data_IF_403464948506
#
_entry.id   IF_403464948506
#
_cell.length_a   1.000
_cell.length_b   1.000
_cell.length_c   1.000
_cell.angle_alpha   90.00
_cell.angle_beta   90.00
_cell.angle_gamma   90.00
#
_symmetry.space_group_name_H-M   'P 1'
#
loop_
_entity.id
_entity.type
_entity.pdbx_description
1 polymer ?
#
# COMPACT_ATOMS: atom_id res chain seq x y z
N UNK A 1 -29.07 -51.34 8.78
CA UNK A 1 -27.99 -51.32 8.41
C UNK A 1 -28.22 -51.27 6.98
N UNK A 2 -28.18 -51.01 6.20
CA UNK A 2 -28.42 -50.63 4.70
C UNK A 2 -26.55 -49.83 4.12
N UNK A 3 -25.97 -50.29 3.68
CA UNK A 3 -25.04 -49.49 2.80
C UNK A 3 -25.25 -50.52 1.63
N UNK A 4 -25.88 -48.98 0.38
CA UNK A 4 -25.76 -48.84 -0.91
C UNK A 4 -25.01 -47.43 -1.15
N UNK A 5 -23.83 -47.81 -1.84
CA UNK A 5 -23.23 -47.42 -3.49
C UNK A 5 -24.08 -46.58 -4.15
N UNK A 6 -23.23 -45.43 -4.32
CA UNK A 6 -23.42 -44.35 -5.47
C UNK A 6 -21.82 -44.77 -5.87
N UNK A 7 -21.33 -45.37 -6.62
CA UNK A 7 -19.91 -45.35 -7.95
C UNK A 7 -20.50 -43.73 -8.55
N UNK A 8 -19.48 -43.38 -8.86
CA UNK A 8 -18.76 -42.49 -10.10
C UNK A 8 -19.73 -41.55 -10.39
N UNK A 9 -19.46 -39.99 -10.89
CA UNK A 9 -19.13 -39.54 -11.90
C UNK A 9 -17.71 -38.72 -11.73
N UNK A 10 -16.74 -38.77 -12.37
CA UNK A 10 -16.89 -37.77 -14.11
C UNK A 10 -16.74 -36.19 -14.21
N UNK A 11 -15.84 -35.60 -14.96
CA UNK A 11 -15.31 -35.82 -15.64
C UNK A 11 -14.44 -33.98 -15.51
N UNK A 12 -13.12 -33.79 -15.95
CA UNK A 12 -13.05 -33.25 -16.96
C UNK A 12 -13.94 -31.61 -16.79
N UNK A 13 -13.49 -29.98 -16.16
CA UNK A 13 -13.08 -29.10 -16.91
C UNK A 13 -12.05 -28.12 -17.43
N UNK A 14 -11.79 -28.09 -18.64
CA UNK A 14 -10.92 -27.49 -19.55
C UNK A 14 -12.13 -26.68 -20.25
N UNK A 15 -12.10 -25.42 -19.86
CA UNK A 15 -12.77 -24.49 -20.43
C UNK A 15 -11.56 -23.51 -20.81
N UNK A 16 -11.10 -23.26 -22.27
CA UNK A 16 -10.43 -22.45 -22.89
C UNK A 16 -11.60 -21.43 -23.20
N UNK A 17 -10.46 -20.35 -23.19
CA UNK A 17 -11.45 -19.21 -24.34
C UNK A 17 -10.46 -17.69 -24.08
N UNK A 18 -9.47 -17.58 -25.45
CA UNK A 18 -9.06 -16.20 -25.55
C UNK A 18 -7.73 -15.84 -26.31
N UNK A 19 -8.35 -16.19 -27.36
CA UNK A 19 -6.93 -15.97 -28.74
C UNK A 19 -6.87 -14.40 -28.69
N UNK A 20 -5.67 -14.10 -29.40
CA UNK A 20 -5.49 -12.91 -29.56
C UNK A 20 -5.56 -11.59 -29.48
N UNK A 21 -4.88 -10.47 -28.71
CA UNK A 21 -5.12 -9.29 -28.85
C UNK A 21 -3.08 -8.76 -28.81
N UNK A 22 -2.91 -8.18 -29.77
CA UNK A 22 -1.43 -8.19 -29.66
C UNK A 22 -0.29 -7.40 -28.44
N UNK A 23 0.31 -8.17 -27.65
CA UNK A 23 1.03 -7.47 -26.78
C UNK A 23 2.25 -6.43 -27.19
N UNK A 24 1.76 -5.29 -27.61
CA UNK A 24 2.91 -4.59 -27.62
C UNK A 24 3.83 -4.62 -26.77
N UNK A 25 5.15 -5.06 -27.15
CA UNK A 25 6.37 -4.98 -25.98
C UNK A 25 6.29 -3.84 -25.29
N UNK A 26 5.77 -3.73 -24.12
CA UNK A 26 5.58 -2.88 -22.87
C UNK A 26 7.12 -2.66 -22.65
N UNK A 27 7.73 -1.67 -22.90
CA UNK A 27 9.23 -1.41 -22.34
C UNK A 27 9.26 -2.20 -20.73
N UNK A 28 10.95 -2.86 -20.30
CA UNK A 28 10.93 -3.33 -19.02
C UNK A 28 10.63 -2.16 -17.82
N UNK A 29 9.31 -2.76 -17.04
CA UNK A 29 9.22 -1.91 -16.23
C UNK A 29 10.26 -1.65 -15.25
N UNK A 30 10.90 -0.83 -14.59
CA UNK A 30 12.03 -0.70 -14.04
C UNK A 30 11.46 -1.41 -12.24
N UNK A 31 12.61 -2.23 -11.90
CA UNK A 31 12.25 -2.89 -10.60
C UNK A 31 11.16 -1.69 -9.48
N UNK A 32 11.23 -2.17 -8.92
CA UNK A 32 10.79 -1.52 -7.61
C UNK A 32 11.56 -1.02 -6.55
N UNK A 33 11.95 0.18 -6.08
CA UNK A 33 12.92 0.91 -5.56
C UNK A 33 12.68 0.04 -4.16
N UNK A 34 14.21 -0.69 -4.59
CA UNK A 34 14.60 -1.88 -3.41
C UNK A 34 14.87 -1.05 -1.86
N UNK A 35 13.85 -1.14 -1.22
CA UNK A 35 13.75 -0.61 0.66
C UNK A 35 15.21 -2.25 1.08
N UNK A 36 16.09 -1.02 1.55
CA UNK A 36 17.16 -2.25 2.06
C UNK A 36 16.67 -2.39 3.24
N UNK A 37 15.92 -3.58 3.81
CA UNK A 37 15.38 -3.69 4.78
C UNK A 37 14.56 -5.26 4.81
N UNK A 38 14.69 -5.91 6.11
CA UNK A 38 14.37 -7.57 5.95
C UNK A 38 12.88 -7.45 6.19
N UNK A 39 11.85 -6.51 5.51
CA UNK A 39 10.37 -6.58 5.43
C UNK A 39 9.55 -6.43 4.42
N UNK A 40 8.44 -7.10 5.01
CA UNK A 40 7.37 -7.20 3.47
C UNK A 40 6.61 -5.90 2.91
N UNK A 41 6.85 -5.43 1.65
CA UNK A 41 5.92 -3.96 1.63
C UNK A 41 4.64 -4.86 1.60
N UNK A 42 3.73 -3.53 2.47
CA UNK A 42 2.09 -3.96 2.49
C UNK A 42 1.84 -2.72 1.73
N UNK A 43 0.46 -3.17 0.77
CA UNK A 43 0.33 -2.74 0.23
C UNK A 43 -1.36 -1.78 0.98
N UNK A 44 -1.10 -0.57 1.44
CA UNK A 44 -2.43 -0.52 2.32
C UNK A 44 -3.16 0.50 1.33
N UNK A 45 -3.40 0.01 -0.51
CA UNK A 45 -4.22 0.62 -1.45
C UNK A 45 -4.11 1.89 -1.70
N UNK A 46 -4.91 2.62 -2.47
CA UNK A 46 -5.16 3.36 -3.53
C UNK A 46 -5.84 5.01 -2.63
N UNK A 47 -5.42 5.92 -2.74
CA UNK A 47 -5.91 7.38 -1.72
C UNK A 47 -5.81 8.51 -3.15
N UNK A 48 -6.70 9.10 -3.19
CA UNK A 48 -7.06 10.54 -3.42
C UNK A 48 -6.56 12.10 -2.86
N UNK A 49 -5.66 12.23 -3.55
CA UNK A 49 -4.62 13.72 -2.95
C UNK A 49 -5.57 14.96 -3.17
N UNK A 50 -6.19 15.81 -2.18
CA UNK A 50 -6.77 16.90 -2.99
C UNK A 50 -5.91 17.95 -3.01
N UNK A 51 -5.87 18.84 -4.17
CA UNK A 51 -4.11 19.93 -4.16
C UNK A 51 -4.44 21.07 -3.28
N UNK A 52 -5.66 21.15 -2.44
CA UNK A 52 -4.83 22.33 -1.49
C UNK A 52 -6.27 22.30 -0.06
N UNK A 53 -5.61 22.44 0.73
CA UNK A 53 -4.50 21.93 1.40
C UNK A 53 -4.12 20.60 1.07
N UNK A 54 -3.09 19.98 1.01
CA UNK A 54 -2.41 18.64 0.30
C UNK A 54 -3.02 17.73 1.60
N UNK A 55 -4.34 17.57 1.34
CA UNK A 55 -5.12 16.94 2.24
C UNK A 55 -5.55 15.38 1.58
N UNK A 56 -5.29 13.95 1.95
CA UNK A 56 -5.69 12.82 1.43
C UNK A 56 -7.10 12.16 1.67
N UNK A 57 -7.66 12.44 0.79
CA UNK A 57 -9.11 12.20 0.79
C UNK A 57 -9.61 10.70 0.10
N UNK A 58 -10.49 9.93 0.47
CA UNK A 58 -10.59 9.02 -0.76
C UNK A 58 -12.12 8.58 -0.22
N UNK A 59 -12.51 7.54 -0.60
CA UNK A 59 -13.77 6.72 -0.48
C UNK A 59 -14.07 6.36 1.12
N UNK A 60 -14.82 6.81 1.69
CA UNK A 60 -15.21 6.37 3.08
C UNK A 60 -14.84 4.67 3.59
N UNK A 61 -14.82 3.87 3.05
CA UNK A 61 -14.62 2.42 3.25
C UNK A 61 -13.00 2.13 2.72
N UNK A 62 -12.55 2.70 1.66
CA UNK A 62 -10.97 2.88 1.83
C UNK A 62 -10.15 3.36 2.40
N UNK A 63 -10.44 4.34 2.48
CA UNK A 63 -9.74 5.41 3.89
C UNK A 63 -9.74 4.19 4.97
N UNK A 64 -10.77 4.08 5.48
CA UNK A 64 -11.35 3.30 6.74
C UNK A 64 -10.33 1.73 6.54
N UNK A 65 -10.41 1.20 5.25
CA UNK A 65 -9.38 -0.19 5.24
C UNK A 65 -8.18 0.53 5.22
N UNK A 66 -7.52 1.50 4.69
CA UNK A 66 -6.01 1.77 4.22
C UNK A 66 -5.48 2.38 5.46
N UNK A 67 -6.15 3.00 6.60
CA UNK A 67 -6.05 3.75 8.03
C UNK A 67 -5.69 2.08 8.76
N UNK A 68 -6.81 1.09 9.15
CA UNK A 68 -6.52 -0.14 9.56
C UNK A 68 -5.89 -0.50 9.01
N UNK A 69 -4.93 -1.07 7.90
CA UNK A 69 -3.75 -1.26 7.41
C UNK A 69 -2.44 -0.75 7.87
N UNK A 70 -2.35 0.17 8.04
CA UNK A 70 -1.23 1.16 8.43
C UNK A 70 -1.37 1.16 10.08
N UNK A 71 -2.50 1.37 10.42
CA UNK A 71 -2.54 1.22 12.28
C UNK A 71 -2.21 0.22 12.49
N UNK A 72 -2.70 -1.56 11.85
CA UNK A 72 -1.81 -2.76 12.31
C UNK A 72 -0.53 -2.71 12.31
N UNK A 73 -0.11 -2.38 11.21
CA UNK A 73 1.46 -2.48 11.15
C UNK A 73 2.36 -1.65 12.13
N UNK A 74 1.80 -0.36 12.67
CA UNK A 74 2.13 0.64 13.46
C UNK A 74 1.83 0.79 14.78
N UNK A 75 1.06 -0.07 15.15
CA UNK A 75 0.74 -0.43 16.63
C UNK A 75 1.67 -1.81 17.17
N UNK A 76 2.01 -2.77 15.83
CA UNK A 76 3.06 -3.72 16.36
C UNK A 76 4.65 -3.63 16.95
N UNK A 77 5.02 -2.85 15.36
CA UNK A 77 6.36 -1.72 15.85
C UNK A 77 7.26 -2.75 16.66
N UNK A 78 7.79 -4.03 16.06
CA UNK A 78 8.76 -4.78 17.01
C UNK A 78 9.33 -5.09 16.07
N UNK A 79 8.95 -4.99 14.31
CA UNK A 79 10.29 -5.37 13.38
C UNK A 79 9.88 -3.97 12.42
N UNK A 80 11.14 -3.56 11.55
CA UNK A 80 11.01 -3.08 10.42
C UNK A 80 9.56 -3.77 9.82
N UNK A 81 8.57 -2.51 9.32
CA UNK A 81 7.92 -2.39 9.02
C UNK A 81 7.37 -1.55 7.34
N UNK A 82 7.42 -2.16 6.18
CA UNK A 82 7.02 -1.12 4.96
C UNK A 82 5.24 -1.18 4.43
N UNK A 83 5.17 0.19 4.61
CA UNK A 83 3.87 0.70 4.26
C UNK A 83 3.78 1.12 3.02
N UNK A 84 3.08 0.90 1.89
CA UNK A 84 2.69 2.29 0.44
C UNK A 84 1.47 2.01 0.51
N UNK A 85 1.14 3.70 0.01
CA UNK A 85 -0.33 4.05 -0.31
C UNK A 85 -0.17 4.64 -2.04
N UNK A 86 -1.16 4.12 -2.79
CA UNK A 86 -0.77 4.62 -4.22
C UNK A 86 -1.84 5.95 -4.55
N UNK A 87 -1.00 6.88 -5.08
CA UNK A 87 -2.13 7.79 -5.49
C UNK A 87 -2.77 7.73 -6.62
N UNK A 88 -4.11 7.60 -6.92
CA UNK A 88 -5.00 7.33 -7.70
C UNK A 88 -4.50 8.27 -9.12
N UNK A 89 -5.00 8.20 -10.37
CA UNK A 89 -4.25 9.18 -11.23
C UNK A 89 -3.52 9.30 -11.17
N UNK A 90 -2.11 9.21 -10.70
CA UNK A 90 -0.81 9.39 -10.90
C UNK A 90 -0.21 8.34 -10.83
N UNK A 91 1.31 8.57 -11.45
CA UNK A 91 2.25 7.32 -11.04
C UNK A 91 2.94 7.59 -9.44
N UNK A 92 2.27 8.28 -8.73
CA UNK A 92 3.05 8.68 -6.98
C UNK A 92 2.49 7.53 -6.19
N UNK A 93 3.79 6.81 -5.91
CA UNK A 93 3.89 5.85 -4.64
C UNK A 93 4.02 6.61 -3.31
N UNK A 94 3.39 6.52 -2.22
CA UNK A 94 3.87 6.91 -1.26
C UNK A 94 4.48 5.90 -0.22
N UNK A 95 5.32 5.71 0.01
CA UNK A 95 5.47 4.62 1.26
C UNK A 95 6.02 5.23 2.50
N UNK A 96 6.41 4.37 3.47
CA UNK A 96 6.46 4.41 5.11
C UNK A 96 7.25 3.43 5.52
N UNK A 97 8.24 3.90 6.12
CA UNK A 97 9.06 2.55 6.54
C UNK A 97 9.01 3.22 8.28
N UNK A 98 8.27 1.96 8.85
CA UNK A 98 7.94 2.20 10.25
C UNK A 98 9.30 1.05 11.15
N UNK A 99 10.15 2.06 11.62
CA UNK A 99 11.14 1.67 12.26
C UNK A 99 11.20 1.18 13.80
N UNK A 100 11.23 0.07 14.51
CA UNK A 100 11.38 -0.43 15.82
C UNK A 100 11.74 1.13 16.39
N UNK A 101 11.38 1.31 17.83
CA UNK A 101 11.58 2.42 18.47
C UNK A 101 11.20 2.79 20.17
N UNK A 102 11.20 3.11 20.38
CA UNK A 102 11.05 4.03 21.92
C UNK A 102 9.27 4.30 21.47
N UNK A 103 9.04 4.97 20.20
CA UNK A 103 7.91 5.89 19.67
C UNK A 103 7.55 5.44 18.22
N UNK A 104 8.06 4.20 17.54
CA UNK A 104 8.07 3.49 16.39
C UNK A 104 7.91 4.94 15.04
N UNK A 105 9.88 4.95 14.80
CA UNK A 105 10.01 5.98 13.96
C UNK A 105 9.61 5.74 12.84
N UNK A 106 8.87 6.65 12.35
CA UNK A 106 8.39 6.90 10.50
C UNK A 106 9.65 7.34 9.95
N UNK A 107 9.95 6.95 8.61
CA UNK A 107 10.20 7.41 7.48
C UNK A 107 9.40 7.36 6.34
N UNK A 108 9.20 8.35 5.89
CA UNK A 108 8.36 8.59 4.45
C UNK A 108 9.50 8.46 3.26
N UNK A 109 8.98 8.03 2.33
CA UNK A 109 9.95 7.93 1.05
C UNK A 109 8.44 8.13 -0.34
N UNK A 110 8.55 9.09 -0.92
CA UNK A 110 8.27 9.91 -1.80
C UNK A 110 8.99 9.29 -3.55
N UNK A 111 8.50 8.65 -4.25
CA UNK A 111 8.79 8.75 -5.68
C UNK A 111 7.97 9.30 -6.57
N UNK A 112 7.66 10.13 -6.90
CA UNK A 112 6.59 10.73 -8.08
C UNK A 112 7.04 10.67 -9.18
N UNK A 113 8.15 10.20 -9.87
CA UNK A 113 8.83 10.08 -11.02
C UNK A 113 9.51 7.96 -10.99
N UNK A 114 8.90 7.31 -11.70
CA UNK A 114 10.32 5.98 -11.34
C UNK A 114 11.72 6.16 -11.70
N UNK A 115 11.58 6.89 -12.87
CA UNK A 115 13.14 7.49 -13.57
C UNK A 115 14.45 7.61 -12.38
N UNK A 116 13.32 9.13 -11.33
CA UNK A 116 13.76 9.52 -10.38
C UNK A 116 14.38 8.85 -9.07
N UNK A 117 15.23 9.52 -8.46
CA UNK A 117 15.55 8.97 -6.98
C UNK A 117 14.78 9.37 -5.77
N UNK A 118 14.07 8.72 -4.92
CA UNK A 118 13.46 8.51 -3.94
C UNK A 118 13.50 9.69 -3.24
N UNK A 119 12.79 10.42 -2.61
CA UNK A 119 13.06 11.91 -1.80
C UNK A 119 12.93 10.78 -0.33
N UNK A 120 13.65 11.12 0.71
CA UNK A 120 13.32 10.15 1.86
C UNK A 120 13.66 11.20 2.82
N UNK A 121 12.63 11.52 3.80
CA UNK A 121 12.60 12.21 5.19
C UNK A 121 11.95 11.51 6.33
N UNK A 122 12.57 11.95 7.64
CA UNK A 122 11.96 11.01 8.79
C UNK A 122 10.57 12.43 9.26
N UNK A 123 9.61 11.35 9.41
CA UNK A 123 8.67 12.12 10.36
C UNK A 123 8.41 12.38 11.83
N UNK A 124 8.00 12.93 12.24
CA UNK A 124 8.29 13.20 13.22
C UNK A 124 7.27 12.71 14.30
N UNK A 125 5.82 12.25 13.86
CA UNK A 125 4.54 11.77 14.11
C UNK A 125 3.83 10.87 13.65
N UNK A 126 3.08 9.72 14.07
CA UNK A 126 1.86 9.30 13.14
C UNK A 126 0.98 9.30 14.44
N UNK A 127 -0.09 9.06 14.48
CA UNK A 127 -1.19 8.77 15.14
C UNK A 127 -2.92 9.09 14.46
N UNK A 128 -3.52 7.84 14.90
CA UNK A 128 -5.23 7.88 14.63
C UNK A 128 -5.76 8.19 14.78
N UNK A 129 -6.33 9.33 15.09
CA UNK A 129 -7.24 9.96 15.79
C UNK A 129 -8.43 10.54 14.69
N UNK A 130 -9.43 9.97 15.93
CA UNK A 130 -10.92 10.42 15.15
C UNK A 130 -11.21 9.54 13.84
N UNK A 131 -10.95 8.54 13.14
CA UNK A 131 -10.72 7.56 11.81
C UNK A 131 -9.53 8.51 11.42
N UNK A 132 -8.91 9.16 11.20
CA UNK A 132 -8.08 9.89 10.17
C UNK A 132 -6.40 9.01 10.71
N UNK A 133 -5.98 9.15 9.82
CA UNK A 133 -4.63 8.77 9.49
C UNK A 133 -3.65 10.07 9.71
N UNK A 134 -2.86 10.34 10.80
CA UNK A 134 -1.77 11.81 11.20
C UNK A 134 -0.47 11.96 11.03
N UNK A 135 0.11 11.97 9.82
CA UNK A 135 1.80 11.60 9.94
C UNK A 135 1.98 13.25 9.58
N UNK A 136 2.79 13.51 10.35
CA UNK A 136 3.27 14.62 11.02
C UNK A 136 4.67 15.42 10.76
N UNK A 137 5.25 16.49 10.56
CA UNK A 137 6.63 16.59 10.77
C UNK A 137 7.57 16.13 9.37
N UNK A 138 7.31 15.67 9.09
CA UNK A 138 8.02 15.29 7.74
C UNK A 138 8.35 16.40 6.46
N UNK A 139 9.02 17.17 7.03
CA UNK A 139 10.05 18.28 6.72
C UNK A 139 9.24 18.78 5.17
N UNK A 140 10.12 18.71 4.39
CA UNK A 140 9.54 19.12 2.35
C UNK A 140 8.65 18.18 2.22
N UNK A 141 8.92 17.23 2.47
CA UNK A 141 7.21 16.16 1.94
C UNK A 141 5.87 16.26 2.62
N UNK A 142 5.50 17.36 3.15
CA UNK A 142 4.67 17.97 3.52
C UNK A 142 4.09 16.48 4.59
N UNK A 143 2.83 17.29 5.33
CA UNK A 143 2.13 15.51 6.36
C UNK A 143 1.50 15.40 5.31
N UNK A 144 0.92 14.38 5.85
CA UNK A 144 -0.09 12.91 5.51
C UNK A 144 -0.68 13.09 6.32
N UNK A 145 -2.23 13.11 5.55
CA UNK A 145 -3.44 12.86 6.91
C UNK A 145 -4.50 12.66 5.48
N UNK A 146 -5.14 11.34 6.00
CA UNK A 146 -5.63 10.46 5.17
C UNK A 146 -7.10 10.65 6.06
N UNK A 147 -8.09 10.82 5.36
CA UNK A 147 -9.51 10.98 5.99
C UNK A 147 -10.34 9.83 5.53
N UNK A 148 -11.55 9.26 6.32
CA UNK A 148 -12.63 8.91 5.70
C UNK A 148 -13.49 9.80 4.64
#
# INVERSE_FOLDING_TARGET
MTRLLCLALMLFGLGACGENNAVNPIAPTAPPPTVNGIGELVDCGEIVIAENPRAVVSDQTLAAQAIACFKNRYEKCNAPAFVSFREQNTSVIRRFTINPGASCQLTQVLQTDPNSPPAVVDCKTARVENNALVIAGCSHLGDFILTP
#
